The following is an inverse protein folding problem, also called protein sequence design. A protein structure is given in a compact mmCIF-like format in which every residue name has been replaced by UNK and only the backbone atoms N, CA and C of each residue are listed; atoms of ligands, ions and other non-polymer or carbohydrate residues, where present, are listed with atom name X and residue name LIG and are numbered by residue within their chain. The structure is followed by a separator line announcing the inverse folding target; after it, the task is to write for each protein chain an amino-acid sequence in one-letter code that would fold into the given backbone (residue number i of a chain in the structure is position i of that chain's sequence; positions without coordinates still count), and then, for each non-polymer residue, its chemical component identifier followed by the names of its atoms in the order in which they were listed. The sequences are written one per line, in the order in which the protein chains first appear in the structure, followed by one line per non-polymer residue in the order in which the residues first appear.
data_IF_535319200364
#
_entry.id   IF_535319200364
#
_cell.length_a   1.000
_cell.length_b   1.000
_cell.length_c   1.000
_cell.angle_alpha   90.00
_cell.angle_beta   90.00
_cell.angle_gamma   90.00
#
_symmetry.space_group_name_H-M   'P 1'
#
loop_
_entity.id
_entity.type
_entity.pdbx_description
1 polymer ?
#
# COMPACT_ATOMS: atom_id res chain seq x y z
N UNK A 1 0.59 -52.05 -21.62
CA UNK A 1 -0.83 -51.08 -21.60
C UNK A 1 -0.66 -49.77 -20.52
N UNK A 2 0.31 -48.75 -20.31
CA UNK A 2 0.53 -47.50 -19.61
C UNK A 2 -0.88 -47.27 -19.40
N UNK A 3 -1.13 -47.67 -17.89
CA UNK A 3 -2.36 -46.56 -17.42
C UNK A 3 -3.13 -45.05 -17.32
N UNK A 4 -3.19 -44.43 -18.21
CA UNK A 4 -3.24 -43.61 -18.57
C UNK A 4 -4.11 -42.89 -17.33
N UNK A 5 -4.30 -43.57 -16.20
CA UNK A 5 -5.41 -42.41 -15.40
C UNK A 5 -4.19 -42.23 -14.09
N UNK A 6 -3.10 -43.36 -14.04
CA UNK A 6 -2.16 -42.84 -13.06
C UNK A 6 -0.81 -41.79 -13.79
N UNK A 7 -0.89 -41.88 -15.02
CA UNK A 7 0.15 -40.57 -15.26
C UNK A 7 -0.70 -39.23 -15.32
N UNK A 8 -1.73 -39.02 -15.58
CA UNK A 8 -2.68 -37.60 -15.98
C UNK A 8 -2.77 -37.08 -13.88
N UNK A 9 -2.89 -38.07 -12.46
CA UNK A 9 -2.66 -37.67 -11.66
C UNK A 9 -1.34 -37.28 -11.05
N UNK A 10 -0.52 -38.01 -11.64
CA UNK A 10 0.99 -37.72 -11.33
C UNK A 10 1.32 -36.27 -11.50
N UNK A 11 1.27 -35.97 -13.38
CA UNK A 11 1.27 -34.82 -13.63
C UNK A 11 0.70 -33.18 -13.09
N UNK A 12 -0.97 -33.96 -12.79
CA UNK A 12 -1.05 -32.69 -11.78
C UNK A 12 -0.70 -32.32 -10.31
N UNK A 13 0.00 -33.52 -9.32
CA UNK A 13 0.81 -33.36 -8.24
C UNK A 13 1.71 -32.94 -8.93
N UNK A 14 2.53 -33.29 -10.03
CA UNK A 14 3.63 -31.90 -9.91
C UNK A 14 3.50 -31.11 -10.08
N UNK A 15 2.75 -30.20 -10.82
CA UNK A 15 1.77 -28.99 -10.89
C UNK A 15 1.44 -28.13 -9.41
N UNK A 16 0.67 -28.65 -8.92
CA UNK A 16 -0.09 -27.89 -7.62
C UNK A 16 1.72 -27.96 -6.85
N UNK A 17 2.89 -28.92 -6.67
CA UNK A 17 4.04 -28.83 -6.14
C UNK A 17 4.69 -27.67 -6.49
N UNK A 18 4.79 -27.30 -7.55
CA UNK A 18 5.46 -26.52 -8.13
C UNK A 18 4.83 -25.20 -8.01
N UNK A 19 3.48 -24.73 -8.24
CA UNK A 19 2.75 -23.79 -7.43
C UNK A 19 2.96 -23.41 -6.29
N UNK A 20 2.84 -24.14 -5.03
CA UNK A 20 3.26 -24.36 -3.57
C UNK A 20 4.58 -23.74 -3.47
N UNK A 21 5.59 -24.14 -4.36
CA UNK A 21 7.29 -23.53 -4.45
C UNK A 21 7.10 -22.53 -4.92
N UNK A 22 6.57 -21.90 -5.50
CA UNK A 22 6.53 -20.74 -6.86
C UNK A 22 5.81 -19.63 -5.36
N UNK A 23 4.31 -19.98 -4.39
CA UNK A 23 3.95 -18.78 -3.97
C UNK A 23 4.84 -18.71 -2.60
N UNK A 24 5.43 -19.92 -2.28
CA UNK A 24 6.54 -19.61 -1.19
C UNK A 24 7.52 -18.32 -1.50
N UNK A 25 8.17 -18.79 -2.09
CA UNK A 25 9.04 -17.97 -2.98
C UNK A 25 8.58 -16.64 -3.01
N UNK A 26 7.27 -16.08 -3.58
CA UNK A 26 6.90 -14.48 -3.49
C UNK A 26 6.47 -14.47 -2.27
N UNK A 27 5.74 -14.91 -1.42
CA UNK A 27 5.67 -14.87 -0.15
C UNK A 27 6.84 -14.08 0.18
N UNK A 28 7.89 -14.99 0.14
CA UNK A 28 9.43 -14.85 1.27
C UNK A 28 9.84 -13.17 0.43
N UNK A 29 10.12 -13.19 -1.18
CA UNK A 29 10.22 -12.04 -1.68
C UNK A 29 9.35 -10.74 -1.58
N UNK A 30 7.93 -10.91 -1.11
CA UNK A 30 7.44 -9.67 -0.48
C UNK A 30 7.45 -9.33 0.96
N UNK A 31 8.04 -10.53 2.04
CA UNK A 31 7.93 -10.11 3.06
C UNK A 31 9.65 -9.15 2.95
N UNK A 32 10.86 -9.39 2.06
CA UNK A 32 12.14 -8.87 2.02
C UNK A 32 12.17 -7.88 1.67
N UNK A 33 10.90 -7.59 0.50
CA UNK A 33 10.70 -5.79 -0.07
C UNK A 33 9.65 -5.15 0.88
N UNK A 34 8.48 -6.18 2.10
CA UNK A 34 8.19 -4.69 3.17
C UNK A 34 9.48 -5.07 4.05
N UNK A 35 10.15 -5.61 4.36
CA UNK A 35 11.55 -5.47 5.39
C UNK A 35 12.12 -4.37 5.06
N UNK A 36 12.49 -4.45 3.59
CA UNK A 36 13.51 -3.46 2.84
C UNK A 36 12.76 -1.83 2.88
N UNK A 37 11.65 -1.84 2.91
CA UNK A 37 10.96 -0.38 3.27
C UNK A 37 11.77 0.49 3.95
N UNK A 38 11.68 -0.33 5.04
CA UNK A 38 11.95 0.62 6.61
C UNK A 38 13.45 0.61 6.19
N UNK A 39 14.55 -0.12 5.78
CA UNK A 39 15.60 0.06 6.30
C UNK A 39 16.21 0.23 4.70
N UNK A 40 15.53 1.41 3.63
CA UNK A 40 15.90 1.54 2.23
C UNK A 40 16.74 2.78 2.27
N UNK A 41 16.56 3.88 3.09
CA UNK A 41 17.54 4.95 3.24
C UNK A 41 17.70 5.61 1.95
N UNK A 42 18.69 5.91 1.37
CA UNK A 42 19.15 6.35 -0.68
C UNK A 42 18.42 5.95 -1.13
N UNK A 43 18.41 4.44 -1.43
CA UNK A 43 17.55 3.33 -1.95
C UNK A 43 15.98 3.61 -1.68
N UNK A 44 15.45 4.36 -0.93
CA UNK A 44 13.74 4.29 -1.04
C UNK A 44 13.23 4.28 -2.02
N UNK A 45 13.89 5.42 -3.10
CA UNK A 45 12.72 5.18 -4.62
C UNK A 45 12.85 3.94 -5.15
N UNK A 46 13.74 2.84 -5.19
CA UNK A 46 13.78 1.46 -5.92
C UNK A 46 13.08 0.95 -5.31
N UNK A 47 12.86 0.98 -3.70
CA UNK A 47 12.79 -0.04 -3.23
C UNK A 47 11.21 -0.39 -2.98
N UNK A 48 10.74 1.57 -3.09
CA UNK A 48 8.71 1.53 -3.77
C UNK A 48 8.74 1.03 -5.13
N UNK A 49 9.39 1.23 -5.78
CA UNK A 49 9.62 0.78 -6.95
C UNK A 49 8.47 -0.64 -7.39
N UNK A 50 9.71 -1.57 -6.47
CA UNK A 50 9.74 -2.78 -6.35
C UNK A 50 8.18 -3.37 -5.72
N UNK A 51 8.19 -2.33 -4.26
CA UNK A 51 6.87 -3.07 -4.23
C UNK A 51 5.59 -2.22 -4.52
N UNK A 52 5.88 -1.25 -5.37
CA UNK A 52 4.60 -0.96 -6.51
C UNK A 52 5.04 -1.60 -7.61
N UNK A 53 5.71 -2.66 -8.25
CA UNK A 53 5.42 -3.42 -9.36
C UNK A 53 5.35 -4.59 -8.84
N UNK A 54 5.86 -5.70 -7.99
CA UNK A 54 5.51 -6.63 -7.22
C UNK A 54 4.44 -7.30 -6.96
N UNK A 55 2.76 -6.53 -6.55
CA UNK A 55 2.01 -7.39 -6.63
C UNK A 55 1.64 -7.59 -8.14
N UNK A 56 1.47 -6.99 -8.98
CA UNK A 56 0.98 -7.32 -10.10
C UNK A 56 1.62 -8.37 -11.16
N UNK A 57 3.10 -8.39 -10.85
CA UNK A 57 4.32 -9.39 -11.21
C UNK A 57 3.71 -10.82 -10.71
N UNK A 58 3.45 -10.90 -8.97
CA UNK A 58 2.73 -11.95 -8.38
C UNK A 58 1.56 -12.47 -8.90
N UNK A 59 0.79 -11.51 -9.15
CA UNK A 59 -0.40 -11.91 -9.98
C UNK A 59 -0.43 -12.64 -11.38
N UNK A 60 0.37 -12.39 -12.34
CA UNK A 60 0.40 -12.40 -13.18
C UNK A 60 1.24 -14.25 -13.52
N UNK A 61 2.34 -14.29 -12.41
CA UNK A 61 3.04 -15.29 -12.41
C UNK A 61 1.75 -16.39 -11.85
N UNK A 62 0.78 -16.11 -11.04
CA UNK A 62 -0.25 -16.54 -10.41
C UNK A 62 -0.80 -17.54 -11.49
N UNK A 63 -1.72 -16.66 -12.15
CA UNK A 63 -2.30 -16.93 -13.82
C UNK A 63 -1.45 -17.86 -14.27
N UNK A 64 -0.22 -17.93 -14.29
CA UNK A 64 0.41 -18.99 -15.16
C UNK A 64 0.15 -20.17 -15.00
N UNK A 65 0.09 -20.54 -13.68
CA UNK A 65 -0.60 -21.78 -12.93
C UNK A 65 -1.88 -22.57 -13.32
N UNK A 66 -2.85 -21.57 -14.41
CA UNK A 66 -3.84 -21.84 -14.86
C UNK A 66 -5.10 -22.54 -13.51
N UNK A 67 -4.84 -22.28 -12.45
CA UNK A 67 -6.01 -22.82 -11.79
C UNK A 67 -5.56 -24.14 -11.03
N UNK A 68 -4.36 -24.41 -10.35
CA UNK A 68 -3.65 -25.07 -10.03
C UNK A 68 -3.80 -24.74 -8.78
N UNK A 69 -4.55 -23.88 -8.21
CA UNK A 69 -4.05 -23.35 -6.91
C UNK A 69 -5.60 -22.71 -6.42
N UNK A 70 -6.05 -23.39 -5.75
CA UNK A 70 -7.81 -22.67 -5.05
C UNK A 70 -7.03 -21.70 -4.62
N UNK A 71 -8.28 -20.13 -4.59
CA UNK A 71 -8.62 -19.17 -3.80
C UNK A 71 -9.22 -19.28 -2.48
N UNK A 72 -9.77 -20.73 -2.16
CA UNK A 72 -9.65 -20.74 -0.83
C UNK A 72 -9.23 -20.17 0.32
N UNK A 73 -10.30 -19.86 1.09
CA UNK A 73 -9.81 -19.80 2.63
C UNK A 73 -10.39 -21.25 3.49
N UNK A 74 -10.74 -22.21 2.72
CA UNK A 74 -10.56 -23.74 3.00
C UNK A 74 -9.54 -24.48 3.64
N UNK A 75 -9.82 -25.30 5.01
CA UNK A 75 -8.19 -26.34 5.30
C UNK A 75 -7.89 -26.71 4.56
N UNK A 76 -7.45 -26.27 3.20
CA UNK A 76 -6.75 -27.19 1.95
C UNK A 76 -5.52 -26.99 2.44
N UNK A 77 -4.63 -27.56 1.42
CA UNK A 77 -2.71 -26.89 1.64
C UNK A 77 -2.75 -25.98 0.21
N UNK A 78 -3.59 -25.50 -0.14
CA UNK A 78 -3.72 -24.11 -1.48
C UNK A 78 -3.00 -23.27 -0.92
N UNK A 79 -1.40 -22.92 -1.80
CA UNK A 79 -0.74 -21.92 -1.27
C UNK A 79 -1.13 -20.56 -2.03
N UNK A 80 -1.23 -19.76 -1.08
CA UNK A 80 -1.70 -18.51 -1.23
C UNK A 80 -0.25 -17.49 -0.77
N UNK A 81 -0.73 -16.47 -2.00
CA UNK A 81 0.19 -15.57 -2.05
C UNK A 81 0.20 -14.40 -1.33
N UNK A 82 -0.84 -14.52 -1.14
CA UNK A 82 -1.90 -13.20 -0.31
C UNK A 82 -0.91 -12.58 0.61
N UNK A 83 -0.03 -13.22 1.63
CA UNK A 83 0.55 -13.12 2.59
C UNK A 83 2.02 -11.96 2.48
N UNK A 84 2.27 -12.33 1.02
CA UNK A 84 3.23 -11.56 0.51
C UNK A 84 2.85 -9.92 -0.08
N UNK A 85 1.58 -9.84 -0.61
CA UNK A 85 1.25 -8.65 -1.07
C UNK A 85 0.43 -8.00 -0.10
N UNK A 86 0.27 -8.75 1.14
CA UNK A 86 -0.49 -8.30 2.78
C UNK A 86 0.91 -7.33 3.13
N UNK A 87 1.63 -8.48 3.30
CA UNK A 87 3.18 -7.80 3.80
C UNK A 87 3.87 -6.70 3.30
N UNK A 88 4.08 -6.23 1.59
CA UNK A 88 3.80 -5.04 1.24
C UNK A 88 2.51 -4.21 1.58
N UNK A 89 1.50 -4.32 1.59
CA UNK A 89 0.87 -3.26 1.32
C UNK A 89 0.32 -2.99 2.62
N UNK A 90 0.79 -3.87 3.99
CA UNK A 90 0.77 -3.15 5.23
C UNK A 90 2.13 -2.64 5.42
N UNK A 91 3.14 -2.49 5.00
CA UNK A 91 4.62 -2.09 5.24
C UNK A 91 4.90 -0.87 4.61
N UNK A 92 4.01 -0.46 3.62
CA UNK A 92 3.83 0.66 2.64
C UNK A 92 2.80 1.76 3.62
N UNK A 93 1.73 1.43 3.90
CA UNK A 93 0.83 1.51 4.93
C UNK A 93 1.50 2.36 6.05
N UNK A 94 2.07 1.54 6.91
CA UNK A 94 2.81 1.66 7.89
C UNK A 94 3.59 2.65 8.06
N UNK A 95 4.27 2.69 6.82
CA UNK A 95 5.58 3.61 6.57
C UNK A 95 5.36 5.10 6.31
N UNK A 96 4.19 5.20 5.49
CA UNK A 96 2.91 6.20 5.41
C UNK A 96 2.34 7.06 6.65
N UNK A 97 1.87 6.04 7.43
CA UNK A 97 1.15 6.59 8.94
C UNK A 97 2.69 6.79 9.67
N UNK A 98 3.88 6.63 9.34
CA UNK A 98 5.00 6.70 10.64
C UNK A 98 5.72 8.13 9.64
N UNK A 99 5.21 8.70 8.61
CA UNK A 99 5.86 9.87 8.35
C UNK A 99 4.64 10.87 8.31
N UNK A 100 3.77 10.87 8.70
CA UNK A 100 2.03 11.77 8.82
C UNK A 100 2.66 12.92 9.24
N UNK A 101 2.70 13.60 7.69
CA UNK A 101 2.62 15.36 8.00
C UNK A 101 1.77 15.37 6.40
N UNK A 102 1.00 14.75 6.21
CA UNK A 102 0.34 14.53 4.60
C UNK A 102 -1.11 15.15 5.09
N UNK A 103 -2.07 16.53 4.44
CA UNK A 103 -3.09 16.50 4.57
C UNK A 103 -3.97 17.33 3.43
N UNK A 104 -3.83 16.63 2.11
CA UNK A 104 -4.64 17.45 1.58
C UNK A 104 -5.36 16.04 0.50
N UNK A 105 -6.33 15.72 0.67
CA UNK A 105 -7.35 14.62 0.48
C UNK A 105 -7.68 14.68 -1.28
N UNK A 106 -7.35 15.78 -1.74
CA UNK A 106 -7.96 16.46 -2.77
C UNK A 106 -7.77 15.20 -4.07
N UNK A 107 -8.20 14.97 -4.65
CA UNK A 107 -7.22 14.55 -5.94
C UNK A 107 -6.54 12.99 -5.63
N UNK A 108 -6.67 12.51 -5.07
CA UNK A 108 -6.17 11.07 -4.65
C UNK A 108 -7.05 10.04 -5.10
N UNK A 109 -8.30 10.46 -5.34
CA UNK A 109 -9.53 8.98 -5.69
C UNK A 109 -9.40 8.84 -6.89
N UNK A 110 -9.23 9.22 -7.90
CA UNK A 110 -9.12 8.83 -9.87
C UNK A 110 -7.86 7.68 -9.43
N UNK A 111 -6.48 8.31 -9.61
CA UNK A 111 -5.29 7.77 -9.27
C UNK A 111 -5.31 6.43 -8.74
N UNK A 112 -6.19 6.19 -7.36
CA UNK A 112 -6.37 4.91 -6.59
C UNK A 112 -7.08 4.35 -7.23
N UNK A 113 -8.59 4.68 -7.84
CA UNK A 113 -9.17 3.83 -8.74
C UNK A 113 -8.44 3.29 -9.80
N UNK A 114 -7.90 4.04 -10.87
CA UNK A 114 -6.82 3.48 -11.68
C UNK A 114 -5.52 2.39 -10.93
N UNK A 115 -5.22 2.61 -10.20
CA UNK A 115 -4.15 1.64 -9.61
C UNK A 115 -5.19 0.42 -9.45
N UNK A 116 -5.81 0.17 -8.56
CA UNK A 116 -7.36 -0.64 -8.00
C UNK A 116 -7.32 -1.44 -8.98
N UNK A 117 -8.06 -1.06 -9.94
CA UNK A 117 -9.02 -1.60 -11.47
C UNK A 117 -7.85 -1.92 -11.67
N UNK A 118 -6.14 -1.49 -12.43
CA UNK A 118 -5.39 -2.17 -12.71
C UNK A 118 -4.87 -3.71 -12.43
N UNK A 119 -4.72 -3.35 -10.83
CA UNK A 119 -4.11 -4.81 -9.81
C UNK A 119 -5.44 -6.15 -10.23
N UNK A 120 -6.48 -5.52 -10.36
CA UNK A 120 -7.56 -6.60 -10.55
C UNK A 120 -7.80 -7.23 -12.05
N UNK A 121 -6.54 -6.32 -12.83
CA UNK A 121 -6.51 -6.90 -14.52
C UNK A 121 -6.21 -8.43 -14.47
N UNK A 122 -5.59 -8.87 -14.26
CA UNK A 122 -5.09 -10.17 -14.38
C UNK A 122 -5.96 -11.58 -13.47
N UNK A 123 -6.95 -11.30 -12.71
CA UNK A 123 -8.27 -11.96 -12.77
C UNK A 123 -9.35 -11.81 -13.65
N UNK A 124 -9.42 -10.63 -14.16
CA UNK A 124 -10.74 -9.91 -15.51
C UNK A 124 -10.47 -10.80 -16.08
N UNK A 125 -9.83 -10.52 -16.65
CA UNK A 125 -9.43 -11.70 -18.48
C UNK A 125 -9.50 -13.21 -18.16
N UNK A 126 -10.29 -13.61 -18.65
CA UNK A 126 -10.62 -15.28 -19.16
C UNK A 126 -9.19 -15.99 -19.04
N UNK A 127 -9.31 -16.74 -19.00
CA UNK A 127 -7.86 -17.71 -19.02
C UNK A 127 -8.28 -19.43 -19.53
N UNK A 128 -7.52 -19.56 -20.79
CA UNK A 128 -8.17 -20.44 -21.37
C UNK A 128 -7.90 -21.75 -20.66
N UNK A 129 -8.65 -22.42 -19.80
CA UNK A 129 -8.60 -23.56 -18.93
C UNK A 129 -9.05 -23.21 -17.39
N UNK A 130 -9.34 -21.60 -16.81
CA UNK A 130 -10.01 -21.16 -15.92
C UNK A 130 -11.33 -21.74 -15.83
N UNK A 131 -11.61 -22.96 -15.19
CA UNK A 131 -13.39 -22.85 -14.85
C UNK A 131 -13.34 -22.11 -13.23
N UNK A 132 -14.21 -20.78 -13.77
CA UNK A 132 -14.52 -20.45 -12.79
C UNK A 132 -15.17 -21.09 -11.52
N UNK A 133 -15.30 -21.63 -10.95
CA UNK A 133 -16.10 -22.25 -9.79
C UNK A 133 -17.39 -21.67 -9.28
N UNK A 134 -18.46 -21.87 -10.15
CA UNK A 134 -19.35 -20.73 -10.57
C UNK A 134 -19.89 -20.59 -8.95
N UNK A 135 -19.49 -21.23 -7.83
CA UNK A 135 -19.64 -20.62 -6.77
C UNK A 135 -18.52 -19.95 -6.63
N UNK A 136 -17.85 -18.85 -7.01
CA UNK A 136 -16.73 -17.81 -6.39
C UNK A 136 -17.80 -17.04 -5.04
N UNK A 137 -17.41 -17.73 -3.65
CA UNK A 137 -18.14 -17.06 -2.65
C UNK A 137 -18.51 -15.46 -2.57
N UNK A 138 -19.18 -14.75 -2.38
CA UNK A 138 -19.49 -13.34 -2.55
C UNK A 138 -18.23 -12.65 -1.51
N UNK A 139 -17.58 -13.68 -0.38
CA UNK A 139 -16.82 -13.38 0.01
C UNK A 139 -15.45 -12.47 -0.64
N UNK A 140 -15.12 -13.68 -1.49
CA UNK A 140 -13.55 -13.49 -2.46
C UNK A 140 -13.73 -12.44 -2.98
N UNK A 141 -15.05 -12.32 -3.69
CA UNK A 141 -15.20 -10.39 -4.43
C UNK A 141 -14.69 -10.11 -3.28
N UNK A 142 -15.55 -9.36 -2.37
CA UNK A 142 -15.63 -8.43 -1.85
C UNK A 142 -14.19 -8.01 -1.15
N UNK A 143 -13.29 -9.50 -0.61
CA UNK A 143 -11.59 -9.26 -0.09
C UNK A 143 -11.12 -8.12 -1.47
N UNK A 144 -11.32 -9.19 -2.51
CA UNK A 144 -10.36 -8.33 -3.69
C UNK A 144 -10.74 -7.18 -3.98
N UNK A 145 -11.88 -6.53 -3.90
CA UNK A 145 -12.59 -5.11 -3.91
C UNK A 145 -11.62 -4.36 -2.83
N UNK A 146 -11.83 -4.98 -1.29
CA UNK A 146 -10.89 -4.03 -0.41
C UNK A 146 -9.60 -3.98 -0.76
N UNK A 147 -8.73 -5.02 -0.83
CA UNK A 147 -7.95 -5.34 -1.31
C UNK A 147 -7.08 -4.26 -2.30
N UNK A 148 -7.99 -4.16 -3.43
CA UNK A 148 -7.39 -3.38 -4.34
C UNK A 148 -7.64 -1.96 -4.32
N UNK A 149 -8.54 -1.92 -3.42
CA UNK A 149 -8.79 -0.13 -2.77
C UNK A 149 -7.87 0.46 -1.72
N UNK A 150 -7.48 -0.56 -1.26
CA UNK A 150 -6.38 -0.22 -0.40
C UNK A 150 -4.55 -0.10 -0.84
N UNK A 151 -4.79 -1.10 -1.85
CA UNK A 151 -3.33 -1.40 -2.21
C UNK A 151 -3.73 -0.29 -3.55
N UNK A 152 -4.54 0.33 -4.24
CA UNK A 152 -4.86 1.71 -5.07
C UNK A 152 -4.45 3.02 -4.14
N UNK A 153 -4.86 3.09 -3.10
CA UNK A 153 -4.77 3.83 -2.13
C UNK A 153 -3.25 4.42 -2.01
N UNK A 154 -3.27 3.32 -1.40
CA UNK A 154 -1.39 2.86 -0.39
C UNK A 154 -0.42 4.09 -1.70
N UNK A 155 -0.23 2.96 -2.48
CA UNK A 155 0.10 3.02 -3.64
C UNK A 155 -0.08 4.55 -4.26
N UNK A 156 -1.04 5.43 -4.63
CA UNK A 156 -1.16 6.53 -4.74
C UNK A 156 0.06 7.53 -3.89
N UNK A 157 -0.42 7.17 -2.83
CA UNK A 157 0.32 8.24 -1.34
C UNK A 157 1.54 7.95 -1.94
N UNK A 158 2.11 6.98 -1.86
CA UNK A 158 3.49 6.51 -1.87
C UNK A 158 4.42 6.96 -2.84
N UNK A 159 3.58 6.06 -4.17
CA UNK A 159 4.22 7.00 -5.10
C UNK A 159 4.24 8.64 -5.57
N UNK A 160 3.22 9.13 -4.97
CA UNK A 160 2.77 10.53 -5.09
C UNK A 160 4.09 11.68 -3.69
N UNK A 161 4.50 10.86 -3.09
CA UNK A 161 5.50 11.83 -2.37
C UNK A 161 6.94 10.68 -2.44
N UNK A 162 6.96 9.48 -2.56
CA UNK A 162 8.30 9.31 -2.88
C UNK A 162 9.20 9.47 -4.37
N UNK A 163 8.09 9.77 -5.29
CA UNK A 163 8.65 10.20 -6.84
C UNK A 163 8.58 12.14 -6.93
N UNK A 164 7.99 12.60 -5.97
CA UNK A 164 8.28 13.92 -5.60
C UNK A 164 9.77 14.66 -5.82
N UNK A 165 9.73 15.52 -6.99
CA UNK A 165 10.87 16.30 -7.52
C UNK A 165 10.78 17.37 -7.10
N UNK A 166 9.55 17.94 -6.63
CA UNK A 166 9.47 19.08 -6.99
C UNK A 166 9.70 20.27 -5.88
N UNK A 167 10.77 21.44 -6.01
CA UNK A 167 11.04 22.11 -5.00
C UNK A 167 9.62 22.69 -4.27
N UNK A 168 10.01 22.47 -2.76
CA UNK A 168 9.03 22.78 -2.05
C UNK A 168 8.92 24.44 -1.23
N UNK A 169 7.77 24.92 -1.37
CA UNK A 169 7.58 26.36 -1.11
C UNK A 169 7.52 26.03 0.64
N UNK A 170 8.15 26.93 0.98
CA UNK A 170 8.35 27.07 2.52
C UNK A 170 7.15 27.98 3.00
N UNK A 171 6.99 27.91 3.79
CA UNK A 171 5.83 28.84 4.30
C UNK A 171 6.41 29.01 6.26
N UNK A 172 6.84 29.84 6.54
CA UNK A 172 6.98 29.97 8.32
C UNK A 172 5.65 30.75 9.20
N UNK A 173 5.40 29.69 9.87
CA UNK A 173 3.87 30.00 10.54
C UNK A 173 4.18 29.88 11.78
N UNK A 174 3.93 30.17 12.72
CA UNK A 174 4.05 30.64 13.81
C UNK A 174 2.69 29.65 14.72
N UNK A 175 3.03 28.43 16.04
CA UNK A 175 2.15 27.92 16.53
C UNK A 175 1.68 28.41 17.63
N UNK A 176 0.19 28.55 17.17
CA UNK A 176 -0.71 29.24 17.75
C UNK A 176 -1.47 28.64 19.56
N UNK A 177 -1.29 26.72 18.93
CA UNK A 177 -2.02 26.43 20.29
C UNK A 177 -1.30 24.85 19.90
N UNK A 178 -1.79 23.53 20.83
CA UNK A 178 -1.68 22.59 20.83
C UNK A 178 -2.57 21.63 21.02
N UNK A 179 -2.90 20.74 20.22
CA UNK A 179 -4.34 20.06 20.66
C UNK A 179 -3.98 18.85 20.70
N UNK A 180 -4.04 17.89 21.70
CA UNK A 180 -3.55 16.14 21.94
C UNK A 180 -5.18 15.68 22.34
N UNK A 181 -5.29 14.15 21.20
CA UNK A 181 -6.67 14.03 21.52
C UNK A 181 -6.70 12.66 22.02
N UNK A 182 -6.42 12.19 23.39
CA UNK A 182 -6.11 11.27 23.88
C UNK A 182 -7.41 10.30 23.78
N UNK A 183 -7.80 9.21 23.17
CA UNK A 183 -8.69 8.33 23.03
C UNK A 183 -8.54 6.93 23.66
N UNK A 184 -9.13 5.41 23.33
CA UNK A 184 -9.25 4.67 24.01
C UNK A 184 -7.95 3.89 23.53
N UNK A 185 -6.92 4.25 22.17
CA UNK A 185 -5.90 4.12 21.56
C UNK A 185 -4.37 4.32 22.06
N UNK A 186 -3.63 3.47 21.84
CA UNK A 186 -2.16 3.36 22.52
C UNK A 186 -1.67 4.69 22.04
N UNK A 187 -1.94 5.39 20.66
CA UNK A 187 -1.30 6.59 20.66
C UNK A 187 -2.24 7.97 20.51
N UNK A 188 -2.06 9.10 21.11
CA UNK A 188 -2.69 9.98 20.96
C UNK A 188 -2.59 10.81 19.88
N UNK A 189 -3.70 10.90 19.20
CA UNK A 189 -3.75 11.94 18.22
C UNK A 189 -3.47 13.45 18.07
N UNK A 190 -2.30 13.91 17.47
CA UNK A 190 -1.64 15.47 17.98
C UNK A 190 -1.60 16.13 17.15
N UNK A 191 -2.06 17.23 17.33
CA UNK A 191 -2.30 18.61 16.71
C UNK A 191 -1.72 20.03 16.47
N UNK A 192 -1.33 20.56 15.89
CA UNK A 192 -0.88 21.97 15.79
C UNK A 192 -1.50 22.90 15.40
N UNK A 193 -2.10 24.15 15.93
CA UNK A 193 -3.09 24.77 15.63
C UNK A 193 -2.23 26.00 14.71
N UNK A 194 -2.02 26.39 13.48
CA UNK A 194 -0.82 27.36 12.84
C UNK A 194 -1.34 28.91 12.25
N UNK A 195 -0.74 29.45 12.59
CA UNK A 195 -1.04 30.48 11.45
C UNK A 195 -1.78 30.18 10.24
N UNK A 196 -2.41 31.12 9.80
CA UNK A 196 -3.10 31.33 8.42
C UNK A 196 -1.52 31.33 7.36
N UNK A 197 -1.15 30.07 6.20
CA UNK A 197 -0.49 30.26 5.04
C UNK A 197 -1.04 29.70 4.30
N UNK A 198 -0.22 30.00 2.78
CA UNK A 198 -0.38 30.06 1.35
C UNK A 198 -1.79 30.44 1.11
N UNK A 199 -2.72 29.65 0.22
CA UNK A 199 -4.46 29.80 0.28
C UNK A 199 -4.92 29.93 1.58
N UNK A 200 -4.60 29.61 2.33
CA UNK A 200 -5.73 29.27 4.00
C UNK A 200 -5.73 30.79 4.25
N UNK A 201 -6.76 31.01 4.13
CA UNK A 201 -7.39 32.74 5.03
C UNK A 201 -7.28 32.65 6.91
N UNK A 202 -7.85 31.12 7.47
CA UNK A 202 -8.00 30.86 8.48
C UNK A 202 -7.23 30.26 9.10
N UNK A 203 -6.40 29.90 10.67
CA UNK A 203 -6.08 29.17 11.39
C UNK A 203 -6.42 27.56 11.30
N UNK A 204 -5.24 26.82 11.31
CA UNK A 204 -6.11 25.32 10.51
C UNK A 204 -5.09 24.55 11.82
N UNK A 205 -6.09 23.22 11.77
CA UNK A 205 -5.27 22.29 12.85
C UNK A 205 -4.88 21.43 11.82
N UNK A 206 -3.22 21.39 11.94
CA UNK A 206 -2.23 20.52 11.49
C UNK A 206 -1.98 19.49 12.58
N UNK A 207 -2.53 18.31 11.98
CA UNK A 207 -1.92 16.41 12.46
C UNK A 207 -0.49 16.92 12.62
N UNK A 208 0.57 16.71 13.39
CA UNK A 208 1.72 16.35 13.86
C UNK A 208 2.28 14.58 14.21
N UNK A 209 3.69 14.32 13.90
CA UNK A 209 4.16 13.12 15.01
C UNK A 209 4.64 13.19 15.96
N UNK A 210 4.21 12.24 17.25
CA UNK A 210 4.31 12.86 18.46
C UNK A 210 5.52 13.54 18.81
N UNK A 211 6.61 13.27 17.65
CA UNK A 211 8.17 13.57 18.46
C UNK A 211 7.99 15.27 17.79
N UNK A 212 7.48 15.61 17.01
CA UNK A 212 7.57 16.97 16.70
C UNK A 212 6.81 17.74 17.61
N UNK A 213 5.66 17.42 17.63
CA UNK A 213 4.36 18.10 19.00
C UNK A 213 4.95 17.85 20.48
N UNK A 214 6.11 16.81 20.52
CA UNK A 214 6.93 17.02 22.10
C UNK A 214 7.81 18.45 22.15
N UNK A 215 8.49 18.68 20.63
CA UNK A 215 9.58 19.10 20.60
C UNK A 215 9.25 20.85 20.66
N UNK A 216 8.20 21.32 20.02
CA UNK A 216 7.18 22.35 19.41
C UNK A 216 6.61 23.23 20.89
N UNK A 217 6.76 24.73 20.77
CA UNK A 217 6.28 25.01 21.92
C UNK A 217 4.96 25.85 21.17
N UNK A 218 4.13 26.38 21.77
CA UNK A 218 3.25 27.69 21.54
C UNK A 218 3.52 29.00 21.85
N UNK A 219 3.93 29.81 20.63
CA UNK A 219 4.41 30.59 20.19
C UNK A 219 5.76 30.31 18.96
N UNK A 220 6.11 29.30 18.93
CA UNK A 220 7.08 28.54 18.11
C UNK A 220 7.01 28.73 16.97
N UNK A 221 8.17 29.06 15.88
CA UNK A 221 8.44 29.16 14.21
C UNK A 221 8.29 28.06 13.81
N UNK A 222 7.27 27.86 12.80
CA UNK A 222 7.76 26.15 12.29
C UNK A 222 7.91 26.70 10.78
N UNK A 223 8.43 25.64 10.23
CA UNK A 223 8.15 25.51 8.54
C UNK A 223 7.55 24.14 7.95
N UNK A 224 5.96 25.02 7.29
CA UNK A 224 5.65 24.12 6.16
C UNK A 224 6.15 23.96 5.17
N UNK A 225 6.63 22.91 4.37
CA UNK A 225 7.07 22.88 3.13
C UNK A 225 6.33 21.94 2.47
N UNK A 226 5.33 22.81 1.62
CA UNK A 226 4.27 22.35 0.75
C UNK A 226 4.56 22.27 -0.71
N UNK A 227 4.90 20.65 -1.20
CA UNK A 227 5.36 20.10 -2.29
C UNK A 227 4.14 19.91 -3.67
N UNK A 228 4.21 19.88 -4.61
CA UNK A 228 3.08 19.21 -5.56
C UNK A 228 2.41 17.90 -5.78
N UNK A 229 4.07 17.14 -5.35
CA UNK A 229 3.28 16.26 -5.40
C UNK A 229 3.51 15.92 -7.14
N UNK A 230 4.49 14.04 -6.96
CA UNK A 230 4.35 13.30 -8.35
C UNK A 230 3.29 13.55 -9.33
N UNK A 231 2.21 12.94 -8.48
CA UNK A 231 0.63 12.98 -9.31
C UNK A 231 -0.08 13.92 -9.22
N UNK A 232 0.60 15.27 -9.01
CA UNK A 232 -0.33 16.37 -8.99
C UNK A 232 -1.44 17.08 -8.09
N UNK A 233 -0.57 15.85 -6.76
CA UNK A 233 -1.25 15.52 -5.79
C UNK A 233 -0.69 16.50 -4.42
N UNK A 234 -1.10 17.97 -4.19
CA UNK A 234 -0.07 18.51 -3.02
C UNK A 234 0.29 17.95 -1.61
N UNK A 235 1.13 17.75 -0.88
CA UNK A 235 1.17 17.46 0.26
C UNK A 235 2.21 18.49 0.75
N UNK A 236 2.58 18.31 2.16
CA UNK A 236 3.07 19.32 2.88
C UNK A 236 3.85 18.26 3.75
N UNK A 237 4.94 18.94 4.52
CA UNK A 237 5.73 18.60 5.77
C UNK A 237 5.78 19.45 7.36
N UNK A 238 5.94 19.31 7.64
CA UNK A 238 6.11 20.53 8.99
C UNK A 238 7.34 20.11 9.68
N UNK A 239 7.70 20.85 9.86
CA UNK A 239 9.49 20.73 10.97
C UNK A 239 9.52 21.95 11.49
N UNK A 240 10.96 21.73 12.50
CA UNK A 240 11.19 22.91 13.65
C UNK A 240 12.65 23.12 12.87
#
# INVERSE_FOLDING_TARGET
MYNKHGYYGLMERYQVERAIKMARILNIIGVIIAIAIFFSGEFEKYVTGAALIAPFIFMLIFRSYKGAISSDFSTDPYPTMIWGILAILISMFMRYVLDLNTLVYSGVWLPSIIIGVLFCLPKLIPGKGYKFRDRADHSEKIIMILLALSYGLVSTFTMNQVYDASVPRTYHVKVLDKISRSGRKTLPSCHLMVSPWSSRITNEEVEVGWKLYKNVKVNDEVNIYLLEGYLGIPWFVVQK
#
